data_IF_755458629874
#
_entry.id   IF_755458629874
#
_cell.length_a   1.000
_cell.length_b   1.000
_cell.length_c   1.000
_cell.angle_alpha   90.00
_cell.angle_beta   90.00
_cell.angle_gamma   90.00
#
_symmetry.space_group_name_H-M   'P 1'
#
loop_
_entity.id
_entity.type
_entity.pdbx_description
1 polymer ?
#
# COMPACT_ATOMS: atom_id res chain seq x y z
N UNK A 1 -2.09 22.62 9.52
CA UNK A 1 -2.50 21.93 8.17
C UNK A 1 -2.58 20.61 8.29
N UNK A 2 -3.84 20.22 7.76
CA UNK A 2 -4.27 19.15 8.11
C UNK A 2 -3.66 17.84 7.44
N UNK A 3 -4.27 16.77 7.86
CA UNK A 3 -3.56 15.67 6.86
C UNK A 3 -4.69 15.05 5.42
N UNK A 4 -5.56 16.01 5.96
CA UNK A 4 -6.63 16.33 4.36
C UNK A 4 -5.62 16.92 3.08
N UNK A 5 -4.50 17.72 3.28
CA UNK A 5 -3.58 17.67 2.60
C UNK A 5 -2.91 16.94 1.50
N UNK A 6 -2.77 16.22 1.86
CA UNK A 6 -1.50 14.55 1.65
C UNK A 6 -2.09 14.08 0.46
N UNK A 7 -3.59 14.38 -0.04
CA UNK A 7 -3.97 13.82 -1.16
C UNK A 7 -4.67 12.54 -1.40
N UNK A 8 -3.92 11.98 -0.78
CA UNK A 8 -3.86 10.37 -0.15
C UNK A 8 -5.48 9.56 -0.43
N UNK A 9 -6.13 9.65 -1.46
CA UNK A 9 -7.47 9.67 -1.20
C UNK A 9 -7.95 7.80 -1.13
N UNK A 10 -9.08 7.45 0.19
CA UNK A 10 -8.98 6.05 -0.24
C UNK A 10 -10.47 5.72 -1.04
N UNK A 11 -9.81 5.59 -2.29
CA UNK A 11 -11.23 5.55 -3.26
C UNK A 11 -10.18 4.88 -4.62
N UNK A 12 -11.29 3.91 -5.36
CA UNK A 12 -11.40 3.26 -5.92
C UNK A 12 -9.86 3.74 -7.22
N UNK A 13 -10.84 5.19 -7.49
CA UNK A 13 -9.05 5.83 -8.73
C UNK A 13 -8.56 6.24 -8.71
N UNK A 14 -7.62 6.17 -6.96
CA UNK A 14 -6.63 6.34 -6.29
C UNK A 14 -5.23 4.79 -6.33
N UNK A 15 -6.01 3.91 -6.26
CA UNK A 15 -5.49 2.81 -5.91
C UNK A 15 -5.50 1.58 -7.05
N UNK A 16 -6.15 1.84 -8.09
CA UNK A 16 -6.47 1.21 -9.21
C UNK A 16 -6.45 -0.26 -8.76
N UNK A 17 -5.78 -1.53 -9.30
CA UNK A 17 -6.20 -2.80 -8.88
C UNK A 17 -5.65 -2.60 -7.56
N UNK A 18 -5.11 -1.96 -6.87
CA UNK A 18 -4.67 -2.27 -5.51
C UNK A 18 -6.05 -2.61 -4.45
N UNK A 19 -7.10 -1.15 -5.08
CA UNK A 19 -8.11 -0.91 -4.34
C UNK A 19 -8.91 -2.15 -3.51
N UNK A 20 -9.20 -3.16 -4.17
CA UNK A 20 -10.01 -4.27 -3.48
C UNK A 20 -9.11 -4.47 -2.43
N UNK A 21 -7.87 -4.98 -2.18
CA UNK A 21 -6.96 -5.32 -1.17
C UNK A 21 -7.23 -4.60 -0.19
N UNK A 22 -7.07 -3.13 -0.37
CA UNK A 22 -7.06 -1.74 0.70
C UNK A 22 -8.34 -1.69 1.24
N UNK A 23 -9.21 -1.91 0.38
CA UNK A 23 -11.03 -1.75 1.42
C UNK A 23 -10.94 -2.96 2.29
N UNK A 24 -10.68 -3.93 1.89
CA UNK A 24 -10.78 -5.44 2.41
C UNK A 24 -9.89 -4.85 3.99
N UNK A 25 -11.12 -5.21 4.78
CA UNK A 25 -10.45 -5.18 6.43
C UNK A 25 -10.14 -6.50 6.71
N UNK A 26 -10.30 -7.65 6.08
CA UNK A 26 -8.93 -9.16 6.39
C UNK A 26 -7.71 -8.87 5.92
N UNK A 27 -7.19 -7.73 4.83
CA UNK A 27 -6.24 -8.03 4.13
C UNK A 27 -5.66 -6.95 5.33
N UNK A 28 -4.23 -7.07 5.94
CA UNK A 28 -3.69 -6.76 6.46
C UNK A 28 -2.42 -6.14 5.92
N UNK A 29 -1.75 -6.63 4.52
CA UNK A 29 -0.31 -6.67 4.09
C UNK A 29 -0.82 -6.78 2.59
N UNK A 30 -0.22 -5.50 1.96
CA UNK A 30 0.15 -6.05 0.35
C UNK A 30 1.07 -5.53 -0.28
N UNK A 31 2.01 -6.68 -0.82
CA UNK A 31 3.24 -6.38 -1.67
C UNK A 31 3.24 -6.68 -2.68
N UNK A 32 3.49 -5.93 -3.41
CA UNK A 32 3.77 -5.95 -4.73
C UNK A 32 5.28 -5.99 -5.05
N UNK A 33 5.96 -6.67 -5.71
CA UNK A 33 7.71 -7.04 -5.29
C UNK A 33 7.99 -6.59 -7.18
N UNK A 34 7.21 -5.72 -8.07
CA UNK A 34 7.68 -5.42 -9.05
C UNK A 34 7.22 -6.35 -10.39
N UNK A 35 6.78 -7.83 -9.68
CA UNK A 35 6.71 -9.00 -10.24
C UNK A 35 4.58 -9.56 -9.90
N UNK A 36 5.28 -9.68 -8.55
CA UNK A 36 3.90 -10.71 -8.20
C UNK A 36 3.62 -10.34 -6.96
N UNK A 37 2.31 -10.03 -6.78
CA UNK A 37 1.74 -10.15 -5.48
C UNK A 37 1.14 -10.79 -4.45
N UNK A 38 1.43 -9.86 -3.69
CA UNK A 38 1.59 -11.25 -2.63
C UNK A 38 0.32 -10.49 -1.23
N UNK A 39 -0.64 -10.84 -0.86
CA UNK A 39 -1.77 -10.50 0.13
C UNK A 39 -1.85 -11.52 1.18
N UNK A 40 -1.43 -10.67 2.63
CA UNK A 40 -1.79 -11.27 4.02
C UNK A 40 -2.85 -11.06 4.16
N UNK A 41 -3.65 -11.58 5.41
CA UNK A 41 -4.75 -11.40 5.88
C UNK A 41 -4.58 -11.52 7.27
N UNK A 42 -5.75 -11.29 8.17
CA UNK A 42 -5.88 -10.83 9.42
C UNK A 42 -4.97 -12.52 10.08
N UNK A 43 -5.43 -13.52 9.94
CA UNK A 43 -4.51 -14.53 10.36
C UNK A 43 -3.70 -15.15 9.87
N UNK A 44 -2.72 -13.83 9.28
CA UNK A 44 -1.29 -14.05 8.75
C UNK A 44 -1.12 -14.96 7.94
N UNK A 45 -2.12 -15.46 7.15
CA UNK A 45 -2.54 -16.02 5.65
C UNK A 45 -1.64 -15.93 4.42
N UNK A 46 -0.76 -15.99 4.14
CA UNK A 46 -0.39 -15.51 2.62
C UNK A 46 -0.59 -15.69 1.29
N UNK A 47 -1.27 -14.93 0.84
CA UNK A 47 -1.72 -15.76 -0.58
C UNK A 47 -0.96 -14.88 -2.01
N UNK A 48 -0.57 -15.64 -2.88
CA UNK A 48 0.06 -15.13 -4.51
C UNK A 48 -1.17 -14.81 -5.16
N UNK A 49 -1.23 -13.34 -5.66
CA UNK A 49 -2.54 -13.42 -6.61
C UNK A 49 -1.69 -13.24 -8.02
N UNK A 50 -2.70 -14.47 -8.86
CA UNK A 50 -2.04 -14.58 -10.06
C UNK A 50 -2.37 -13.53 -11.29
N UNK A 51 -3.73 -13.15 -11.27
CA UNK A 51 -4.33 -11.96 -12.05
C UNK A 51 -4.34 -10.53 -11.19
N UNK A 52 -3.32 -9.62 -10.88
CA UNK A 52 -3.11 -8.94 -9.89
C UNK A 52 -3.61 -7.50 -11.36
N UNK A 53 -3.38 -7.45 -12.53
CA UNK A 53 -3.54 -6.43 -13.48
C UNK A 53 -2.93 -5.33 -12.85
N UNK A 54 -1.68 -5.75 -12.02
CA UNK A 54 -0.48 -4.09 -11.65
C UNK A 54 0.09 -4.29 -12.97
N UNK A 55 0.09 -2.76 -13.56
CA UNK A 55 0.48 -2.56 -14.73
C UNK A 55 1.98 -1.45 -14.53
N UNK A 56 3.51 -1.65 -15.25
CA UNK A 56 4.11 -0.72 -15.24
C UNK A 56 3.75 0.63 -15.32
N UNK A 57 3.31 1.30 -16.28
CA UNK A 57 2.28 2.00 -16.13
C UNK A 57 1.63 2.66 -14.82
N UNK A 58 0.63 1.81 -14.05
CA UNK A 58 -0.03 2.07 -12.82
C UNK A 58 0.84 2.45 -11.76
N UNK A 59 2.07 1.66 -11.79
CA UNK A 59 3.31 1.78 -10.59
C UNK A 59 4.16 2.67 -10.80
N UNK A 60 4.29 3.03 -12.07
CA UNK A 60 5.05 4.81 -12.21
C UNK A 60 3.88 5.96 -11.63
N UNK A 61 2.74 5.89 -12.18
CA UNK A 61 1.51 6.70 -11.69
C UNK A 61 1.23 7.01 -10.37
N UNK A 62 1.46 5.60 -9.53
CA UNK A 62 1.21 5.88 -8.23
C UNK A 62 2.37 6.18 -7.35
N UNK A 63 3.17 6.04 -7.70
CA UNK A 63 4.42 6.57 -7.34
C UNK A 63 4.80 7.80 -7.74
N UNK A 64 4.68 8.19 -8.54
CA UNK A 64 4.34 10.05 -8.98
C UNK A 64 3.52 10.72 -7.93
N UNK A 65 2.28 10.17 -7.97
CA UNK A 65 1.52 10.71 -7.53
C UNK A 65 1.53 10.86 -5.70
N UNK A 66 1.95 9.57 -5.06
CA UNK A 66 2.68 9.51 -3.77
C UNK A 66 3.27 10.43 -3.24
N UNK A 67 4.42 10.40 -4.15
CA UNK A 67 5.94 11.47 -4.03
C UNK A 67 5.87 12.57 -4.02
N UNK A 68 4.45 13.44 -5.15
CA UNK A 68 3.82 14.63 -4.99
C UNK A 68 3.25 15.02 -4.02
N UNK A 69 2.12 14.03 -3.13
CA UNK A 69 1.29 14.15 -1.89
C UNK A 69 2.66 14.51 -1.12
N UNK A 70 3.67 13.79 -0.78
CA UNK A 70 4.36 13.71 0.40
C UNK A 70 5.73 14.76 0.22
N UNK A 71 5.80 15.69 -1.13
CA UNK A 71 6.68 16.33 -1.59
C UNK A 71 8.15 15.87 -1.31
N UNK A 72 8.63 14.94 -1.52
CA UNK A 72 9.44 14.09 -1.38
C UNK A 72 9.87 13.18 -3.25
N UNK A 73 11.26 13.29 -3.49
CA UNK A 73 11.77 13.21 -4.74
C UNK A 73 12.10 11.74 -4.72
N UNK A 74 12.03 11.20 -5.76
CA UNK A 74 11.61 9.75 -5.70
C UNK A 74 12.55 8.95 -7.04
N UNK A 75 14.13 8.98 -6.97
CA UNK A 75 14.33 8.36 -7.90
C UNK A 75 15.47 7.47 -7.81
N UNK A 76 16.29 7.59 -8.57
CA UNK A 76 17.87 6.60 -8.50
C UNK A 76 18.34 6.86 -7.15
N UNK A 77 18.49 8.18 -6.76
CA UNK A 77 19.05 8.88 -5.78
C UNK A 77 18.56 8.78 -4.61
N UNK A 78 17.32 9.03 -4.67
CA UNK A 78 16.31 8.90 -3.63
C UNK A 78 15.37 7.65 -3.78
N UNK A 79 15.76 6.59 -3.49
CA UNK A 79 14.79 5.31 -4.08
C UNK A 79 14.27 4.72 -2.84
N UNK A 80 13.69 5.40 -1.63
CA UNK A 80 13.15 4.72 -1.22
C UNK A 80 11.93 5.72 -0.73
N UNK A 81 10.46 5.68 -1.23
CA UNK A 81 9.58 6.63 -0.81
C UNK A 81 8.45 6.42 0.54
N UNK A 82 8.21 6.86 1.40
CA UNK A 82 7.23 6.45 2.14
C UNK A 82 6.25 7.88 2.78
N UNK A 83 5.05 6.90 3.03
CA UNK A 83 3.84 7.92 3.00
C UNK A 83 3.08 7.17 3.92
N UNK A 84 2.55 8.10 4.97
CA UNK A 84 1.51 7.27 5.72
C UNK A 84 0.59 8.01 6.24
N UNK A 85 -0.64 7.17 6.08
CA UNK A 85 -2.06 8.00 6.19
C UNK A 85 -2.21 7.45 7.76
N UNK A 86 -3.58 8.21 8.29
CA UNK A 86 -4.03 7.13 9.50
C UNK A 86 -4.25 5.77 9.76
N UNK A 87 -4.93 5.01 8.23
CA UNK A 87 -4.66 3.80 8.35
C UNK A 87 -4.06 2.93 7.30
N UNK A 88 -3.14 3.52 6.85
CA UNK A 88 -1.70 3.09 5.47
C UNK A 88 -0.46 3.39 5.95
N UNK A 89 0.48 2.24 5.99
CA UNK A 89 1.70 3.07 5.42
C UNK A 89 2.35 2.27 4.15
N UNK A 90 2.33 2.94 2.90
CA UNK A 90 2.78 2.87 1.92
C UNK A 90 4.57 2.87 1.82
N UNK A 91 5.05 2.13 1.07
CA UNK A 91 6.73 2.09 0.95
C UNK A 91 6.83 1.68 -0.38
N UNK A 92 7.63 2.26 -1.22
CA UNK A 92 7.59 2.09 -2.42
C UNK A 92 9.14 2.07 -2.91
N UNK A 93 9.81 1.30 -3.36
CA UNK A 93 10.95 1.20 -3.46
C UNK A 93 11.36 1.28 -4.93
N UNK A 94 12.63 2.32 -5.54
CA UNK A 94 12.68 2.55 -6.99
C UNK A 94 13.64 1.15 -7.27
N UNK A 95 13.23 0.94 -8.71
CA UNK A 95 13.78 -0.25 -9.44
C UNK A 95 15.25 -0.39 -9.47
N UNK A 96 15.58 0.87 -9.73
CA UNK A 96 17.02 1.18 -9.11
C UNK A 96 17.45 0.13 -8.32
N UNK A 97 16.76 -0.16 -7.26
CA UNK A 97 17.89 -1.05 -6.13
C UNK A 97 16.80 -2.16 -5.61
N UNK A 98 15.90 -2.23 -6.63
CA UNK A 98 14.78 -3.48 -6.51
C UNK A 98 15.23 -4.68 -7.15
N UNK A 99 15.14 -5.85 -7.14
CA UNK A 99 15.67 -6.96 -8.20
C UNK A 99 14.62 -7.21 -9.04
N UNK A 100 13.15 -7.24 -8.91
CA UNK A 100 12.58 -7.62 -10.00
C UNK A 100 11.69 -5.86 -10.30
N UNK A 101 11.89 -5.28 -10.30
CA UNK A 101 11.38 -3.93 -10.83
C UNK A 101 11.14 -2.77 -9.35
N UNK A 102 9.81 -1.84 -9.62
CA UNK A 102 9.28 -1.09 -8.84
C UNK A 102 8.67 -1.33 -7.63
N UNK A 103 9.15 -1.44 -6.40
CA UNK A 103 8.02 -2.20 -5.35
C UNK A 103 7.13 -1.64 -4.80
N UNK A 104 6.05 -2.21 -4.50
CA UNK A 104 5.21 -1.19 -3.66
C UNK A 104 4.60 -2.41 -2.00
N UNK A 105 4.54 -1.14 -0.72
CA UNK A 105 4.41 -2.60 0.09
C UNK A 105 3.21 -1.50 0.88
N UNK A 106 2.07 -2.34 1.10
CA UNK A 106 0.84 -1.36 2.16
C UNK A 106 0.42 -1.92 2.74
N UNK A 107 0.97 -1.21 4.15
CA UNK A 107 1.02 -2.41 5.38
C UNK A 107 -0.47 -1.22 6.45
N UNK A 108 -1.53 -1.90 6.40
CA UNK A 108 -2.62 -1.20 7.02
C UNK A 108 -1.97 -0.83 9.10
N UNK A 109 -2.71 -0.03 9.30
CA UNK A 109 -2.15 0.64 10.69
C UNK A 109 -2.66 -0.10 11.80
N UNK A 110 -1.43 -0.41 12.29
CA UNK A 110 -2.50 -1.14 13.93
C UNK A 110 -3.44 -1.02 14.59
N UNK A 111 -3.68 0.54 14.74
CA UNK A 111 -5.08 0.99 15.40
C UNK A 111 -6.35 0.38 15.12
N UNK A 112 -5.97 0.37 13.53
CA UNK A 112 -7.41 -0.38 12.92
C UNK A 112 -7.63 -1.71 13.16
N UNK A 113 -6.25 -2.15 13.26
CA UNK A 113 -6.77 -4.27 13.43
C UNK A 113 -6.77 -4.18 15.06
N UNK A 114 -6.43 -3.37 15.51
CA UNK A 114 -6.52 -3.46 17.30
C UNK A 114 -8.23 -3.46 17.77
N UNK A 115 -8.81 -2.32 16.51
CA UNK A 115 -9.81 -2.25 16.98
C UNK A 115 -10.91 -2.99 16.96
N UNK A 116 -10.70 -3.70 15.66
CA UNK A 116 -11.75 -4.80 15.12
C UNK A 116 -11.27 -6.16 16.48
N UNK A 117 -10.22 -6.52 16.80
CA UNK A 117 -9.88 -7.55 17.67
C UNK A 117 -10.38 -7.48 19.03
N UNK A 118 -10.02 -6.18 19.45
CA UNK A 118 -10.77 -5.77 20.87
C UNK A 118 -12.51 -6.16 20.88
N UNK A 119 -13.09 -5.45 19.49
CA UNK A 119 -14.40 -5.38 19.28
C UNK A 119 -14.98 -7.10 19.33
N UNK A 120 -14.27 -7.87 19.02
CA UNK A 120 -14.06 -9.16 18.94
C UNK A 120 -14.07 -9.78 20.09
N UNK A 121 -13.67 -9.61 21.01
CA UNK A 121 -13.26 -9.76 22.60
C UNK A 121 -14.44 -9.26 23.33
N UNK A 122 -14.64 -8.29 23.12
CA UNK A 122 -16.04 -7.56 23.45
C UNK A 122 -17.34 -8.48 23.31
N UNK A 123 -17.61 -8.81 22.40
CA UNK A 123 -18.54 -9.31 21.39
C UNK A 123 -18.97 -10.44 22.30
N UNK A 124 -17.84 -11.45 22.67
CA UNK A 124 -18.11 -12.63 23.29
C UNK A 124 -18.75 -12.63 24.49
#
# INVERSE_FOLDING_TARGET
MDRQELGIRMEPDYFGPLWRYVRNDKITDIDYNGNQLWITDVENERYLIRSHGITEKFVEQFSHRIANEVSKPFNKKNNLLEAETDTLRISIVHESVAISGRSICIRKSMPMLRMQVKKMVEDE
#
